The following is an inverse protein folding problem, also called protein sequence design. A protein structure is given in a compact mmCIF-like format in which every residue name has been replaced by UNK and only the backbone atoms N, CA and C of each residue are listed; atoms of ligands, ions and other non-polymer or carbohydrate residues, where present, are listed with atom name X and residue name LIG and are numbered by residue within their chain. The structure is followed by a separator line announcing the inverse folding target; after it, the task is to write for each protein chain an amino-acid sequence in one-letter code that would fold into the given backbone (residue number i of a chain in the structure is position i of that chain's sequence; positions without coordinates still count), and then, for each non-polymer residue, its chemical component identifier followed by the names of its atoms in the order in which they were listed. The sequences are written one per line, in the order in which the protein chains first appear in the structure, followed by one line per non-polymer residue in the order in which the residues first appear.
data_IF_146476168728
#
_entry.id   IF_146476168728
#
_cell.length_a   1.000
_cell.length_b   1.000
_cell.length_c   1.000
_cell.angle_alpha   90.00
_cell.angle_beta   90.00
_cell.angle_gamma   90.00
#
_symmetry.space_group_name_H-M   'P 1'
#
loop_
_entity.id
_entity.type
_entity.pdbx_description
1 polymer ?
#
# COMPACT_ATOMS: atom_id res chain seq x y z
N UNK A 1 14.95 -13.11 -8.76
CA UNK A 1 14.61 -13.26 -7.46
C UNK A 1 12.88 -12.42 -8.02
N UNK A 2 12.13 -13.38 -6.72
CA UNK A 2 10.51 -12.75 -6.79
C UNK A 2 10.29 -12.01 -5.31
N UNK A 3 9.44 -11.85 -5.05
CA UNK A 3 8.86 -11.67 -3.54
C UNK A 3 7.85 -12.58 -2.80
N UNK A 4 8.02 -12.62 -1.80
CA UNK A 4 7.65 -13.84 -1.10
C UNK A 4 5.91 -13.24 -1.37
N UNK A 5 5.01 -14.30 -1.44
CA UNK A 5 3.88 -13.84 -1.50
C UNK A 5 3.04 -15.72 -1.13
N UNK A 6 1.87 -15.03 -0.78
CA UNK A 6 0.44 -16.33 -0.40
C UNK A 6 -0.34 -16.09 -1.40
N UNK A 7 -0.48 -17.65 -2.24
CA UNK A 7 -1.97 -17.70 -2.71
C UNK A 7 -2.41 -18.07 -2.29
N UNK A 8 -4.09 -17.66 -2.63
CA UNK A 8 -5.30 -18.57 -1.88
C UNK A 8 -5.85 -18.47 -3.66
N UNK A 9 -6.44 -19.41 -4.38
CA UNK A 9 -6.89 -19.91 -5.46
C UNK A 9 -8.62 -19.48 -5.31
N UNK A 10 -9.16 -18.98 -5.95
CA UNK A 10 -10.45 -19.31 -6.04
C UNK A 10 -11.07 -19.58 -7.30
N UNK A 11 -11.86 -19.61 -7.85
CA UNK A 11 -12.74 -19.80 -9.69
C UNK A 11 -11.88 -19.67 -10.53
N UNK A 12 -11.71 -20.16 -11.54
CA UNK A 12 -11.18 -19.91 -12.80
C UNK A 12 -12.59 -19.19 -13.55
N UNK A 13 -11.75 -18.08 -14.40
CA UNK A 13 -11.89 -17.60 -15.23
C UNK A 13 -11.77 -15.62 -14.76
N UNK A 14 -11.59 -16.01 -13.35
CA UNK A 14 -11.99 -14.04 -12.51
C UNK A 14 -10.75 -13.97 -12.56
N UNK A 15 -10.41 -12.55 -12.59
CA UNK A 15 -9.15 -11.97 -12.57
C UNK A 15 -8.65 -12.29 -11.08
N UNK A 16 -7.21 -12.10 -11.14
CA UNK A 16 -7.16 -12.11 -9.20
C UNK A 16 -6.90 -10.90 -8.47
N UNK A 17 -7.00 -11.35 -7.37
CA UNK A 17 -6.83 -9.61 -6.53
C UNK A 17 -5.30 -9.93 -6.11
N UNK A 18 -4.37 -8.82 -6.48
CA UNK A 18 -3.27 -8.73 -5.99
C UNK A 18 -3.13 -7.59 -4.84
N UNK A 19 -3.06 -8.06 -3.28
CA UNK A 19 -2.70 -7.39 -2.64
C UNK A 19 -1.77 -6.60 -2.18
N UNK A 20 -1.08 -5.54 -1.58
CA UNK A 20 -0.14 -4.58 -1.51
C UNK A 20 -0.25 -4.19 0.38
N UNK A 21 0.33 -4.48 0.93
CA UNK A 21 0.47 -4.07 1.98
C UNK A 21 1.18 -2.70 2.41
N UNK A 22 0.50 -1.15 3.38
CA UNK A 22 1.34 -0.86 4.00
C UNK A 22 2.77 -0.67 4.73
N UNK A 23 3.72 0.31 4.84
CA UNK A 23 5.11 0.01 5.05
C UNK A 23 4.78 -0.15 6.81
N UNK A 24 5.82 -1.04 6.89
CA UNK A 24 5.45 -2.08 7.52
C UNK A 24 4.80 -2.96 8.28
N UNK A 25 3.70 -3.00 7.35
CA UNK A 25 3.26 -4.01 6.99
C UNK A 25 3.24 -5.51 6.41
N UNK A 26 2.68 -6.42 6.03
CA UNK A 26 3.28 -7.64 5.48
C UNK A 26 1.93 -8.13 4.88
N UNK A 27 2.05 -9.77 4.22
CA UNK A 27 1.05 -10.27 3.57
C UNK A 27 -0.38 -10.68 3.80
N UNK A 28 -0.12 -10.61 5.73
CA UNK A 28 -1.23 -10.69 6.51
C UNK A 28 -2.18 -9.46 6.44
N UNK A 29 -1.87 -8.45 6.38
CA UNK A 29 -2.81 -7.09 6.69
C UNK A 29 -4.15 -6.98 5.82
N UNK A 30 -4.24 -7.51 4.45
CA UNK A 30 -5.40 -7.94 3.84
C UNK A 30 -5.91 -8.89 3.80
N UNK A 31 -5.66 -9.66 5.08
CA UNK A 31 -6.46 -11.15 4.71
C UNK A 31 -7.66 -11.21 4.93
N UNK A 32 -8.38 -10.48 6.22
CA UNK A 32 -9.46 -10.48 6.62
C UNK A 32 -10.21 -9.78 5.87
N UNK A 33 -10.05 -8.75 4.78
CA UNK A 33 -10.80 -8.04 3.39
C UNK A 33 -10.75 -8.84 2.27
N UNK A 34 -9.90 -9.66 2.35
CA UNK A 34 -9.37 -10.65 1.28
C UNK A 34 -10.39 -11.95 1.26
N UNK A 35 -10.37 -12.22 2.73
CA UNK A 35 -11.22 -14.02 2.35
C UNK A 35 -12.45 -13.22 2.09
N UNK A 36 -13.25 -12.34 1.97
CA UNK A 36 -15.09 -11.81 1.66
C UNK A 36 -15.08 -12.20 0.38
N UNK A 37 -13.87 -12.39 -0.50
CA UNK A 37 -13.47 -12.95 -2.00
C UNK A 37 -13.49 -13.79 -2.31
N UNK A 38 -13.61 -15.00 -1.55
CA UNK A 38 -12.99 -16.32 -2.00
C UNK A 38 -13.43 -16.90 -3.30
N UNK A 39 -14.14 -16.63 -4.12
CA UNK A 39 -14.46 -16.36 -5.61
C UNK A 39 -13.32 -16.38 -6.52
N UNK A 40 -12.37 -15.23 -6.10
CA UNK A 40 -11.25 -14.56 -6.45
C UNK A 40 -9.96 -15.11 -5.92
N UNK A 41 -9.26 -16.01 -6.98
CA UNK A 41 -8.06 -16.04 -6.68
C UNK A 41 -7.12 -14.68 -5.94
N UNK A 42 -6.48 -15.22 -5.21
CA UNK A 42 -5.76 -13.97 -4.49
C UNK A 42 -4.16 -14.23 -4.19
N UNK A 43 -4.06 -12.76 -4.08
CA UNK A 43 -2.17 -12.90 -4.00
C UNK A 43 -1.77 -11.77 -3.04
N UNK A 44 -1.84 -11.97 -1.91
CA UNK A 44 -1.06 -11.58 -0.70
C UNK A 44 0.74 -11.11 -0.62
N UNK A 45 1.19 -10.05 -1.21
CA UNK A 45 2.75 -10.12 -1.40
C UNK A 45 3.02 -9.01 -0.16
N UNK A 46 4.13 -9.76 -0.14
CA UNK A 46 5.37 -9.20 1.54
C UNK A 46 6.23 -7.95 0.24
N UNK A 47 6.02 -6.76 0.67
CA UNK A 47 7.38 -5.88 -0.37
C UNK A 47 8.52 -5.79 -0.10
N UNK A 48 9.85 -5.64 -0.64
CA UNK A 48 10.57 -5.75 -0.27
C UNK A 48 11.37 -5.25 0.98
N UNK A 49 12.02 -5.76 2.27
CA UNK A 49 12.37 -5.62 3.40
C UNK A 49 11.03 -5.72 4.48
N UNK A 50 10.25 -6.36 3.98
CA UNK A 50 8.84 -6.85 4.95
C UNK A 50 8.90 -8.08 4.70
N UNK A 51 8.10 -9.02 5.68
CA UNK A 51 7.84 -10.20 6.06
C UNK A 51 8.86 -11.29 5.39
N UNK A 52 8.29 -11.96 4.52
CA UNK A 52 9.23 -13.22 3.92
C UNK A 52 9.73 -12.89 2.58
N UNK A 53 10.08 -11.35 2.39
CA UNK A 53 10.63 -10.45 1.68
C UNK A 53 11.64 -9.85 2.67
N UNK A 54 11.96 -10.18 3.78
CA UNK A 54 12.58 -9.00 4.51
C UNK A 54 14.27 -8.83 3.52
N UNK A 55 14.67 -9.72 3.47
CA UNK A 55 16.05 -9.83 3.07
C UNK A 55 16.51 -9.36 1.57
N UNK A 56 15.19 -9.00 0.77
CA UNK A 56 15.19 -7.94 -0.45
C UNK A 56 15.80 -6.90 -0.25
N UNK A 57 16.97 -6.51 -0.64
CA UNK A 57 16.97 -4.63 -0.61
C UNK A 57 16.53 -4.12 -2.12
N UNK A 58 16.37 -3.28 -1.90
CA UNK A 58 15.62 -2.46 -3.49
C UNK A 58 16.17 -0.89 -3.51
N UNK A 59 16.83 -0.33 -4.70
CA UNK A 59 16.96 1.19 -4.69
C UNK A 59 16.01 2.37 -4.84
N UNK A 60 14.98 1.62 -5.49
CA UNK A 60 14.21 2.64 -5.56
C UNK A 60 12.56 2.28 -6.18
N UNK A 61 11.61 2.89 -6.85
CA UNK A 61 10.33 1.68 -6.95
C UNK A 61 10.40 1.34 -8.15
N UNK A 62 11.35 1.57 -9.14
CA UNK A 62 11.33 0.70 -10.26
C UNK A 62 12.11 -0.96 -9.65
N UNK A 63 12.92 -1.01 -9.41
CA UNK A 63 12.98 -2.48 -8.33
C UNK A 63 11.97 -2.99 -7.74
N UNK A 64 11.11 -2.37 -6.82
CA UNK A 64 9.96 -2.68 -6.02
C UNK A 64 8.72 -3.24 -7.82
N UNK A 65 8.85 -1.97 -8.37
CA UNK A 65 8.02 -2.66 -9.56
C UNK A 65 8.29 -3.84 -10.40
N UNK A 66 9.63 -3.79 -10.46
CA UNK A 66 10.38 -4.81 -11.29
C UNK A 66 10.29 -6.21 -10.60
N UNK A 67 10.41 -6.17 -9.29
CA UNK A 67 9.99 -6.88 -8.29
C UNK A 67 8.74 -8.02 -8.61
N UNK A 68 7.70 -7.04 -8.86
CA UNK A 68 6.22 -7.36 -8.66
C UNK A 68 6.20 -7.99 -9.39
N UNK A 69 5.66 -7.22 -10.76
CA UNK A 69 6.21 -7.75 -11.93
C UNK A 69 6.33 -9.21 -12.30
N UNK A 70 7.70 -10.11 -12.31
CA UNK A 70 8.53 -10.81 -12.25
C UNK A 70 7.86 -12.10 -10.74
N UNK A 71 6.99 -11.49 -9.79
CA UNK A 71 6.24 -12.32 -8.69
C UNK A 71 5.03 -12.55 -9.44
N UNK A 72 4.59 -11.94 -10.28
CA UNK A 72 3.02 -12.09 -10.95
C UNK A 72 3.26 -13.05 -12.10
N UNK A 73 4.55 -12.98 -12.68
CA UNK A 73 4.84 -13.73 -13.50
C UNK A 73 4.83 -15.33 -13.34
N UNK A 74 5.69 -15.31 -11.76
CA UNK A 74 6.10 -16.59 -11.18
C UNK A 74 4.94 -17.71 -10.90
N UNK A 75 3.69 -17.03 -10.73
CA UNK A 75 2.28 -17.05 -10.64
C UNK A 75 1.29 -17.36 -11.41
N UNK A 76 2.00 -17.03 -12.66
CA UNK A 76 1.10 -17.01 -13.88
C UNK A 76 0.18 -16.49 -13.87
N UNK A 77 0.11 -15.01 -13.47
CA UNK A 77 -1.21 -14.57 -13.23
C UNK A 77 -1.34 -13.33 -14.55
N UNK A 78 -2.19 -14.09 -15.45
CA UNK A 78 -2.38 -12.87 -16.68
C UNK A 78 -3.30 -12.03 -16.91
N UNK A 79 -4.60 -12.22 -15.57
CA UNK A 79 -5.51 -10.69 -15.32
C UNK A 79 -5.41 -10.56 -13.47
N UNK A 80 -5.38 -9.19 -13.43
CA UNK A 80 -5.55 -9.06 -12.19
C UNK A 80 -6.07 -7.88 -11.70
N UNK A 81 -6.09 -7.51 -10.72
CA UNK A 81 -6.38 -6.17 -9.78
C UNK A 81 -5.51 -6.29 -8.89
N UNK A 82 -4.78 -4.58 -8.94
CA UNK A 82 -3.98 -4.13 -7.99
C UNK A 82 -4.79 -3.50 -6.67
N UNK A 83 -4.60 -4.26 -5.44
CA UNK A 83 -5.09 -3.29 -4.40
C UNK A 83 -4.54 -2.81 -3.61
N UNK A 84 -3.97 -1.74 -3.04
CA UNK A 84 -2.88 -1.41 -2.48
C UNK A 84 -3.12 -0.39 -1.32
N UNK A 85 -2.52 -0.74 -0.02
CA UNK A 85 -2.50 0.38 0.85
C UNK A 85 -1.38 1.62 0.66
N UNK A 86 -1.31 2.51 0.98
CA UNK A 86 -0.08 3.45 1.30
C UNK A 86 0.34 3.60 0.49
N UNK A 87 1.68 2.63 1.35
CA UNK A 87 2.96 2.12 0.44
C UNK A 87 2.54 1.28 -0.68
N UNK A 88 1.81 -0.01 -0.57
CA UNK A 88 1.36 -0.77 -1.18
C UNK A 88 0.19 -0.15 -2.28
N UNK A 89 -0.64 1.02 -2.15
CA UNK A 89 -0.94 1.82 -2.97
C UNK A 89 -0.18 2.69 -4.18
N UNK A 90 0.96 3.23 -3.58
CA UNK A 90 2.32 4.20 -4.34
C UNK A 90 2.55 2.91 -5.16
N UNK A 91 3.07 1.88 -4.72
CA UNK A 91 3.56 0.83 -5.81
C UNK A 91 2.79 0.25 -6.84
N UNK A 92 1.37 0.35 -6.60
CA UNK A 92 0.48 -0.26 -7.38
C UNK A 92 0.33 0.64 -8.51
N UNK A 93 0.20 2.22 -7.79
CA UNK A 93 0.03 3.50 -9.17
C UNK A 93 1.63 3.31 -10.34
N UNK A 94 2.49 3.29 -9.33
CA UNK A 94 3.84 3.09 -10.23
C UNK A 94 4.18 1.71 -10.81
N UNK A 95 3.57 1.10 -10.43
CA UNK A 95 3.44 -0.51 -11.51
C UNK A 95 2.24 -0.31 -12.67
N UNK A 96 1.48 0.26 -12.85
CA UNK A 96 0.05 0.66 -12.93
C UNK A 96 0.66 1.28 -14.53
N UNK A 97 1.17 2.85 -13.72
CA UNK A 97 1.86 3.55 -15.08
C UNK A 97 2.88 3.04 -15.88
N UNK A 98 3.67 1.72 -15.55
CA UNK A 98 4.12 1.05 -16.76
C UNK A 98 3.51 0.18 -17.62
N UNK A 99 2.39 0.59 -17.96
CA UNK A 99 1.68 -0.48 -18.55
C UNK A 99 1.38 -2.28 -18.77
N UNK A 100 1.12 -2.34 -17.39
CA UNK A 100 1.59 -3.47 -17.29
C UNK A 100 0.33 -4.52 -18.15
N UNK A 101 0.85 -5.32 -18.72
CA UNK A 101 -0.18 -6.44 -19.39
C UNK A 101 -1.23 -7.43 -18.77
N UNK A 102 -2.06 -7.66 -19.23
CA UNK A 102 -3.47 -8.06 -17.71
C UNK A 102 -3.98 -6.95 -16.52
N UNK A 103 -3.32 -5.68 -16.71
CA UNK A 103 -4.06 -5.22 -15.48
C UNK A 103 -5.23 -4.57 -15.96
N UNK A 104 -6.50 -5.22 -14.85
CA UNK A 104 -7.51 -4.69 -15.24
C UNK A 104 -7.95 -3.68 -14.60
N UNK A 105 -7.80 -3.43 -13.02
CA UNK A 105 -7.46 -2.02 -12.54
C UNK A 105 -6.99 -2.06 -11.51
N UNK A 106 -6.96 -0.57 -10.50
CA UNK A 106 -6.23 -0.41 -9.01
C UNK A 106 -6.89 0.14 -8.33
N UNK A 107 -6.89 -0.42 -7.37
CA UNK A 107 -7.67 0.05 -6.18
C UNK A 107 -6.91 0.45 -5.07
N UNK A 108 -6.51 2.11 -4.85
CA UNK A 108 -5.69 2.50 -4.00
C UNK A 108 -6.68 3.03 -2.49
N UNK A 109 -6.05 2.32 -1.63
CA UNK A 109 -6.51 3.09 -0.13
C UNK A 109 -5.14 3.86 0.56
N UNK A 110 -6.00 4.88 0.80
CA UNK A 110 -4.43 6.27 1.14
C UNK A 110 -3.08 5.94 0.73
N UNK A 111 -3.11 5.89 -0.48
CA UNK A 111 -1.86 5.72 -1.42
C UNK A 111 -1.45 7.74 -2.22
N UNK A 112 -0.09 8.21 -2.00
CA UNK A 112 -0.09 9.29 -2.30
C UNK A 112 0.40 9.50 -3.59
N UNK A 113 0.35 10.00 -4.47
CA UNK A 113 0.63 10.14 -5.85
C UNK A 113 2.45 10.53 -6.38
N UNK A 114 2.76 11.34 -5.17
CA UNK A 114 4.31 12.05 -5.81
C UNK A 114 3.68 13.54 -5.34
N UNK A 115 5.09 13.69 -4.70
CA UNK A 115 5.11 15.64 -4.09
C UNK A 115 5.23 16.41 -5.47
N UNK A 116 4.37 17.63 -5.76
CA UNK A 116 4.61 18.71 -6.85
C UNK A 116 5.81 19.40 -6.86
N UNK A 117 6.52 19.88 -5.83
CA UNK A 117 7.40 20.59 -5.94
C UNK A 117 8.52 20.36 -4.74
N UNK A 118 9.89 21.06 -5.15
CA UNK A 118 11.35 21.12 -4.58
C UNK A 118 10.99 20.88 -3.29
N UNK A 119 10.26 21.62 -2.43
CA UNK A 119 10.47 22.44 -0.86
C UNK A 119 9.71 21.21 -0.34
N UNK A 120 8.43 20.66 -0.55
CA UNK A 120 8.09 19.81 0.07
C UNK A 120 8.47 18.09 -0.30
N UNK A 121 9.52 17.67 -1.23
CA UNK A 121 10.47 16.69 -1.30
C UNK A 121 11.34 16.91 -0.80
N UNK A 122 11.91 18.36 -0.34
CA UNK A 122 13.21 18.54 0.62
C UNK A 122 12.60 18.00 2.07
N UNK A 123 11.72 18.70 2.07
CA UNK A 123 11.22 18.23 3.67
C UNK A 123 10.88 17.25 4.26
N UNK A 124 10.13 16.43 3.33
CA UNK A 124 9.77 15.02 3.24
C UNK A 124 11.12 14.21 3.29
N UNK A 125 12.15 14.57 2.82
CA UNK A 125 13.49 13.70 2.72
C UNK A 125 14.12 14.22 3.93
N UNK A 126 13.95 15.43 4.42
CA UNK A 126 14.59 15.85 6.07
C UNK A 126 13.60 14.49 6.88
N UNK A 127 12.12 14.78 6.95
CA UNK A 127 11.61 13.57 7.67
C UNK A 127 11.58 12.04 7.92
N UNK A 128 11.94 12.28 6.23
CA UNK A 128 12.04 10.20 6.77
C UNK A 128 13.56 9.54 6.94
N UNK A 129 14.83 10.77 7.16
CA UNK A 129 15.97 10.37 7.07
C UNK A 129 16.07 10.74 8.76
N UNK A 130 15.72 11.48 9.79
CA UNK A 130 15.08 11.18 11.06
C UNK A 130 14.24 9.82 11.44
N UNK A 131 13.43 9.08 10.66
CA UNK A 131 12.45 7.95 10.92
C UNK A 131 13.85 6.95 10.26
N UNK A 132 14.60 6.81 9.41
CA UNK A 132 15.32 5.96 8.96
C UNK A 132 16.66 5.66 9.94
N UNK A 133 17.17 6.50 10.72
CA UNK A 133 18.03 6.93 11.96
C UNK A 133 17.14 6.19 12.96
N UNK A 134 16.01 6.67 13.42
CA UNK A 134 15.29 6.12 14.56
C UNK A 134 15.08 4.32 14.27
N UNK A 135 14.57 3.95 13.03
CA UNK A 135 14.81 2.73 12.95
C UNK A 135 15.95 1.93 12.93
N UNK A 136 16.88 2.37 12.45
CA UNK A 136 18.47 1.97 12.85
C UNK A 136 18.91 1.90 14.09
N UNK A 137 18.35 2.64 15.35
CA UNK A 137 19.52 2.94 16.04
C UNK A 137 18.10 2.41 17.50
N UNK A 138 17.26 2.56 17.50
CA UNK A 138 16.10 2.52 19.05
C UNK A 138 15.29 1.13 18.56
N UNK A 139 14.66 0.84 19.54
CA UNK A 139 13.46 0.06 20.00
C UNK A 139 12.74 0.15 18.83
N UNK A 140 12.36 -0.82 18.58
CA UNK A 140 11.02 -0.67 17.59
C UNK A 140 9.82 -0.17 18.07
N UNK A 141 9.45 -0.88 19.28
CA UNK A 141 8.66 -0.68 19.96
C UNK A 141 7.90 1.05 20.43
N UNK A 142 9.46 1.64 20.76
CA UNK A 142 9.75 3.22 20.58
C UNK A 142 9.51 3.53 19.38
N UNK A 143 9.67 3.62 18.59
CA UNK A 143 9.90 3.88 17.37
C UNK A 143 8.50 4.06 16.73
N UNK A 144 7.77 2.85 16.45
CA UNK A 144 6.13 2.58 16.51
C UNK A 144 5.08 3.47 17.27
N UNK A 145 5.56 3.84 18.74
CA UNK A 145 4.82 4.60 19.63
C UNK A 145 4.52 5.23 18.88
N UNK A 146 5.93 6.30 18.86
CA UNK A 146 6.10 7.79 18.22
C UNK A 146 5.25 7.69 16.43
N UNK A 147 5.75 6.86 16.27
CA UNK A 147 4.91 6.76 14.49
C UNK A 147 3.68 6.87 14.07
N UNK A 148 3.07 6.35 15.01
CA UNK A 148 1.62 6.39 15.33
C UNK A 148 0.86 7.19 15.78
N UNK A 149 2.05 8.18 16.15
CA UNK A 149 1.32 9.39 16.40
C UNK A 149 1.46 10.33 15.80
N UNK A 150 1.42 10.48 14.23
CA UNK A 150 1.59 10.90 13.26
C UNK A 150 0.36 11.64 12.86
N UNK A 151 -0.27 12.62 12.39
CA UNK A 151 -1.46 13.28 12.45
C UNK A 151 -2.54 12.41 11.40
N UNK A 152 -1.88 11.73 10.30
CA UNK A 152 -1.99 10.73 9.07
C UNK A 152 -3.02 9.66 10.18
N UNK A 153 -2.49 8.57 11.57
CA UNK A 153 -3.07 8.14 12.31
C UNK A 153 -3.93 8.94 13.41
N UNK A 154 -4.55 9.90 13.13
CA UNK A 154 -4.95 10.62 14.23
C UNK A 154 -6.61 9.83 15.25
N UNK A 155 -7.00 9.44 13.57
CA UNK A 155 -8.68 8.23 13.52
C UNK A 155 -8.41 7.09 14.52
N UNK A 156 -7.17 6.54 15.06
CA UNK A 156 -7.22 5.53 15.78
C UNK A 156 -7.13 5.74 17.49
N UNK A 157 -7.55 5.04 18.22
CA UNK A 157 -8.07 4.91 19.56
C UNK A 157 -6.53 4.76 20.01
N UNK A 158 -6.35 4.61 21.33
CA UNK A 158 -5.29 4.22 22.12
C UNK A 158 -5.18 2.71 22.20
N UNK A 159 -6.21 1.90 21.54
CA UNK A 159 -5.99 0.27 21.99
C UNK A 159 -5.63 -0.14 20.48
N UNK A 160 -6.35 0.68 19.41
CA UNK A 160 -5.80 0.58 18.01
C UNK A 160 -4.40 0.39 17.66
N UNK A 161 -4.00 1.58 18.64
CA UNK A 161 -2.09 1.96 18.53
C UNK A 161 -1.40 1.04 19.14
N UNK A 162 -2.10 0.49 20.39
CA UNK A 162 -1.03 -0.28 20.93
C UNK A 162 -1.05 -1.47 20.54
N UNK A 163 -1.92 -2.42 19.99
CA UNK A 163 -2.09 -3.48 19.17
C UNK A 163 -1.23 -3.46 17.71
N UNK A 164 -0.99 -1.98 16.94
CA UNK A 164 0.02 -1.53 16.03
C UNK A 164 1.23 -1.64 16.32
N UNK A 165 1.53 -0.84 17.05
CA UNK A 165 2.95 -1.09 17.92
C UNK A 165 3.41 -2.54 18.39
N UNK A 166 2.33 -3.20 19.01
CA UNK A 166 3.13 -4.84 19.32
C UNK A 166 3.14 -5.66 17.78
N UNK A 167 2.35 -5.44 16.86
CA UNK A 167 2.36 -5.62 15.70
C UNK A 167 3.64 -5.34 14.73
N UNK A 168 3.73 -4.52 14.75
CA UNK A 168 4.84 -3.57 13.49
C UNK A 168 6.44 -3.58 14.78
N UNK A 169 6.15 -3.91 15.46
CA UNK A 169 7.73 -4.21 16.24
C UNK A 169 8.35 -5.59 16.13
N UNK A 170 7.80 -6.37 15.56
CA UNK A 170 8.55 -7.90 15.34
C UNK A 170 9.30 -7.49 14.12
N UNK A 171 9.24 -6.43 13.05
CA UNK A 171 9.73 -6.12 11.95
C UNK A 171 11.36 -6.08 12.41
N UNK A 172 12.07 -6.66 11.42
CA UNK A 172 13.64 -5.90 11.36
C UNK A 172 13.65 -4.11 10.86
N UNK A 173 14.27 -3.51 12.32
CA UNK A 173 14.69 -2.10 11.61
C UNK A 173 15.52 -1.54 10.64
N UNK A 174 16.47 -2.09 10.31
CA UNK A 174 17.32 -2.11 9.54
C UNK A 174 16.50 -1.90 7.85
N UNK A 175 15.85 -3.39 7.78
CA UNK A 175 15.31 -3.25 6.62
C UNK A 175 14.17 -1.98 6.32
N UNK A 176 13.45 -2.26 7.58
CA UNK A 176 12.22 -0.98 7.03
C UNK A 176 12.71 0.29 6.86
N UNK A 177 14.41 0.63 7.36
CA UNK A 177 14.82 1.65 6.98
C UNK A 177 15.61 1.56 5.77
N UNK A 178 16.34 0.65 5.18
CA UNK A 178 16.03 0.64 3.96
C UNK A 178 14.92 0.77 2.83
N UNK A 179 13.75 0.68 3.03
CA UNK A 179 12.95 0.12 2.37
C UNK A 179 12.09 2.03 2.30
N UNK A 180 12.13 2.14 3.59
CA UNK A 180 11.50 3.85 3.75
C UNK A 180 12.73 4.75 3.19
N UNK A 181 13.85 4.52 3.20
CA UNK A 181 14.55 5.37 2.22
C UNK A 181 14.72 5.06 0.44
N UNK A 182 14.52 4.18 0.00
CA UNK A 182 14.09 3.44 -1.16
C UNK A 182 12.99 4.20 -1.71
N UNK A 183 12.18 3.91 -1.02
CA UNK A 183 10.67 4.23 -1.59
C UNK A 183 10.15 5.52 -0.45
N UNK A 184 10.77 6.41 -0.34
CA UNK A 184 10.20 7.73 0.71
C UNK A 184 9.48 8.14 -0.81
N UNK A 185 8.53 9.03 -0.28
CA UNK A 185 7.46 10.10 -0.86
C UNK A 185 8.63 10.78 -1.55
N UNK A 186 9.75 11.53 -1.22
CA UNK A 186 10.46 12.90 -1.56
C UNK A 186 11.02 11.95 -2.68
N UNK A 187 11.01 10.52 -2.73
CA UNK A 187 11.86 10.43 -4.56
C UNK A 187 11.38 9.96 -5.60
N UNK A 188 9.85 9.90 -4.88
CA UNK A 188 8.77 9.44 -5.73
C UNK A 188 8.37 10.23 -6.95
N UNK A 189 8.00 10.08 -8.18
CA UNK A 189 7.80 10.76 -9.18
C UNK A 189 6.40 11.27 -9.28
N UNK A 190 6.10 12.22 -9.16
CA UNK A 190 4.32 13.02 -9.55
C UNK A 190 3.70 12.14 -10.51
N UNK A 191 3.17 11.46 -10.21
CA UNK A 191 1.96 10.63 -11.19
C UNK A 191 0.77 11.44 -11.45
N UNK A 192 0.42 12.20 -11.14
CA UNK A 192 -0.42 12.97 -11.74
C UNK A 192 -0.82 13.02 -13.02
N UNK A 193 0.08 12.92 -13.76
CA UNK A 193 0.00 13.19 -15.17
C UNK A 193 -0.27 11.87 -16.16
N UNK A 194 0.22 11.42 -15.71
CA UNK A 194 0.09 9.33 -15.87
C UNK A 194 -1.35 8.70 -16.01
N UNK A 195 -1.60 9.00 -14.35
CA UNK A 195 -2.63 8.76 -14.16
C UNK A 195 -3.56 9.65 -14.33
N UNK A 196 -4.13 10.73 -15.20
CA UNK A 196 -4.78 11.31 -15.83
C UNK A 196 -4.81 10.59 -16.83
N UNK A 197 -4.04 10.27 -17.66
CA UNK A 197 -3.66 9.95 -19.05
C UNK A 197 -4.17 7.90 -18.81
N UNK A 198 -4.88 7.65 -18.09
CA UNK A 198 -4.65 6.25 -17.81
C UNK A 198 -5.65 5.56 -18.92
N UNK A 199 -5.18 4.01 -19.02
CA UNK A 199 -6.29 3.43 -19.88
C UNK A 199 -7.12 2.31 -18.85
N UNK A 200 -6.63 2.11 -18.06
CA UNK A 200 -7.16 1.11 -16.96
C UNK A 200 -8.21 1.59 -15.44
N UNK A 201 -8.74 0.75 -15.08
CA UNK A 201 -10.04 1.48 -13.89
C UNK A 201 -9.08 1.56 -13.17
N UNK A 202 -9.48 2.92 -12.54
CA UNK A 202 -9.03 3.53 -10.60
C UNK A 202 -9.72 3.97 -10.07
N UNK A 203 -10.06 3.51 -8.84
CA UNK A 203 -10.48 3.34 -7.87
C UNK A 203 -9.52 4.24 -6.42
N UNK A 204 -10.21 4.87 -5.74
CA UNK A 204 -9.86 5.02 -4.54
C UNK A 204 -10.40 4.74 -3.50
N UNK A 205 -9.83 4.29 -2.02
CA UNK A 205 -10.20 4.11 -1.22
C UNK A 205 -9.84 5.65 -0.41
N UNK A 206 -11.22 5.83 0.95
CA UNK A 206 -10.35 6.71 1.83
C UNK A 206 -11.37 6.55 3.15
N UNK A 207 -10.91 6.80 4.26
CA UNK A 207 -11.29 6.56 5.65
C UNK A 207 -12.31 8.44 5.09
N UNK A 208 -13.64 8.42 5.91
CA UNK A 208 -14.08 9.34 6.39
C UNK A 208 -13.69 10.73 6.98
N UNK A 209 -12.38 10.01 7.85
CA UNK A 209 -11.63 11.00 8.73
C UNK A 209 -10.46 11.22 8.11
N UNK A 210 -10.26 10.66 7.32
CA UNK A 210 -8.63 11.11 6.16
C UNK A 210 -8.85 12.29 5.30
N UNK A 211 -9.04 13.06 5.68
CA UNK A 211 -9.52 14.59 4.71
C UNK A 211 -8.44 14.86 3.88
N UNK A 212 -6.92 14.96 4.30
CA UNK A 212 -5.73 14.70 3.59
C UNK A 212 -5.89 13.62 2.06
N UNK A 213 -6.51 12.92 2.69
CA UNK A 213 -6.13 11.85 0.78
C UNK A 213 -7.69 11.63 0.55
N UNK A 214 -8.69 12.38 1.14
CA UNK A 214 -9.95 12.45 0.45
C UNK A 214 -9.68 13.93 -0.64
N UNK A 215 -9.10 14.59 -0.49
CA UNK A 215 -8.39 15.86 -0.69
C UNK A 215 -7.76 15.26 -2.37
N UNK A 216 -6.49 14.32 -2.00
CA UNK A 216 -5.82 13.53 -2.92
C UNK A 216 -6.94 13.03 -3.94
N UNK A 217 -7.49 12.03 -3.74
CA UNK A 217 -8.77 11.07 -4.71
C UNK A 217 -9.10 12.16 -5.32
N UNK A 218 -9.75 13.30 -4.47
CA UNK A 218 -10.79 14.55 -5.29
C UNK A 218 -9.64 15.08 -6.59
N UNK A 219 -8.41 15.34 -6.42
CA UNK A 219 -7.57 16.18 -7.30
C UNK A 219 -6.91 15.35 -8.54
N UNK A 220 -7.14 13.79 -8.01
CA UNK A 220 -6.90 13.41 -8.92
C UNK A 220 -8.11 12.53 -9.77
N UNK A 221 -9.15 13.09 -9.57
CA UNK A 221 -10.29 12.95 -10.30
C UNK A 221 -10.34 11.14 -10.34
N UNK A 222 -10.58 10.25 -9.36
CA UNK A 222 -10.60 9.11 -8.93
C UNK A 222 -12.24 8.47 -8.48
N UNK A 223 -12.45 8.02 -8.93
CA UNK A 223 -13.79 7.20 -7.95
C UNK A 223 -13.58 7.05 -7.15
N UNK A 224 -14.37 7.61 -5.75
CA UNK A 224 -13.54 7.89 -4.59
C UNK A 224 -14.72 6.98 -3.75
N UNK A 225 -14.38 6.20 -3.30
CA UNK A 225 -15.52 5.52 -2.25
C UNK A 225 -14.96 5.90 -0.73
N UNK A 226 -15.60 6.70 -0.14
CA UNK A 226 -15.30 6.80 1.49
C UNK A 226 -16.03 5.88 2.50
N UNK A 227 -14.78 5.60 3.18
CA UNK A 227 -15.44 4.44 4.17
C UNK A 227 -15.71 5.00 5.17
N UNK A 228 -16.89 4.78 6.18
CA UNK A 228 -17.49 5.30 7.23
C UNK A 228 -16.88 5.43 8.43
N UNK A 229 -16.84 6.32 9.20
CA UNK A 229 -15.86 5.75 10.85
C UNK A 229 -14.50 5.27 10.68
N UNK A 230 -13.52 5.10 9.77
CA UNK A 230 -12.54 5.21 9.36
C UNK A 230 -11.30 6.34 9.00
N UNK A 231 -10.07 6.34 9.11
CA UNK A 231 -9.13 6.90 8.62
C UNK A 231 -8.31 6.66 8.28
N UNK A 232 -7.31 6.48 7.91
CA UNK A 232 -5.71 6.45 7.30
C UNK A 232 -5.84 4.68 7.32
N UNK A 233 -6.16 4.23 7.68
CA UNK A 233 -6.05 2.56 7.88
C UNK A 233 -7.43 2.17 7.93
N UNK A 234 -8.37 2.54 6.75
CA UNK A 234 -9.89 2.20 6.47
C UNK A 234 -9.87 0.78 6.45
N UNK A 235 -8.77 0.13 6.05
CA UNK A 235 -9.00 -1.77 5.94
C UNK A 235 -9.19 -2.67 7.29
N UNK A 236 -8.35 -1.54 8.58
CA UNK A 236 -8.41 -1.87 9.66
C UNK A 236 -9.53 -1.31 10.78
N UNK A 237 -9.58 -0.26 10.59
CA UNK A 237 -10.36 0.35 11.08
C UNK A 237 -12.52 0.34 10.87
N UNK A 238 -12.52 -0.46 9.64
CA UNK A 238 -13.67 -0.61 8.76
C UNK A 238 -13.42 -1.67 8.17
N UNK A 239 -13.47 -2.51 7.56
CA UNK A 239 -12.88 -4.07 7.08
C UNK A 239 -14.43 -4.04 6.47
N UNK A 240 -15.40 -4.35 6.93
CA UNK A 240 -16.87 -4.46 6.27
C UNK A 240 -17.01 -3.04 5.36
N UNK A 241 -16.89 -1.55 5.91
CA UNK A 241 -16.82 -0.60 4.82
C UNK A 241 -16.13 -1.42 3.40
N UNK A 242 -14.84 -1.16 3.96
CA UNK A 242 -13.75 -1.71 2.52
C UNK A 242 -14.54 -2.97 1.59
N UNK A 243 -14.84 -3.89 2.16
CA UNK A 243 -14.99 -5.43 1.74
C UNK A 243 -16.21 -4.79 0.93
N UNK A 244 -17.37 -3.81 1.44
CA UNK A 244 -18.47 -3.59 0.33
C UNK A 244 -17.85 -2.68 -0.65
N UNK A 245 -17.30 -1.26 -0.32
CA UNK A 245 -16.81 -0.86 -1.67
C UNK A 245 -16.30 -1.86 -2.77
N UNK A 246 -15.36 -2.69 -2.43
CA UNK A 246 -14.90 -3.36 -3.33
C UNK A 246 -15.60 -4.25 -4.04
N UNK A 247 -17.10 -4.76 -3.11
CA UNK A 247 -17.65 -5.56 -3.88
C UNK A 247 -18.50 -4.99 -4.71
N UNK A 248 -18.11 -3.59 -4.83
CA UNK A 248 -18.99 -2.22 -5.79
C UNK A 248 -18.27 -2.54 -7.32
N UNK A 249 -16.81 -2.13 -6.79
CA UNK A 249 -15.85 -2.21 -7.66
C UNK A 249 -15.65 -3.39 -8.75
N UNK A 250 -16.25 -4.31 -8.02
CA UNK A 250 -15.41 -5.70 -8.44
C UNK A 250 -16.62 -6.65 -9.44
N UNK A 251 -17.72 -5.81 -9.20
CA UNK A 251 -18.94 -6.28 -10.04
C UNK A 251 -18.57 -6.30 -11.71
N UNK A 252 -18.53 -7.39 -12.12
CA UNK A 252 -18.48 -7.81 -13.43
C UNK A 252 -20.20 -8.38 -14.13
#
# INVERSE_FOLDING_TARGET
MILHAQAKHGKPGLPWLVFLHGFSGDCHEWQEVGEAFADYSRLYVDLPGHGGSATISVDGFDDVTGLLCKTLVSYNILNFWLVGYSLGGRVAMMAACQELAGLCGVVVEGGHPGLQNAEQRAERQRSDRQWVQRFLTEPLTAVFADWYQQPVFASLNDDQRRELVALRSNNNGATLAAMLEATSLAVQPDLRANLSARTFAFYYLCGERDSKFRALAAELAADCHVIPRAGHNAHRENPAGVIASLAQILRF
#
